data_IF_015933535461
#
_entry.id   IF_015933535461
#
_cell.length_a   1.000
_cell.length_b   1.000
_cell.length_c   1.000
_cell.angle_alpha   90.00
_cell.angle_beta   90.00
_cell.angle_gamma   90.00
#
_symmetry.space_group_name_H-M   'P 1'
#
loop_
_entity.id
_entity.type
_entity.pdbx_description
1 polymer ?
#
# COMPACT_ATOMS: atom_id res chain seq x y z
N UNK A 1 10.09 -5.64 -17.74
CA UNK A 1 8.88 -5.52 -16.67
C UNK A 1 8.15 -6.86 -17.67
N UNK A 2 8.07 -8.13 -16.58
CA UNK A 2 7.44 -9.18 -17.07
C UNK A 2 5.61 -8.50 -17.57
N UNK A 3 5.23 -7.59 -16.25
CA UNK A 3 3.78 -7.38 -16.34
C UNK A 3 3.49 -6.86 -17.71
N UNK A 4 4.43 -6.46 -18.41
CA UNK A 4 4.28 -5.81 -19.85
C UNK A 4 3.66 -6.79 -20.72
N UNK A 5 3.78 -8.08 -21.16
CA UNK A 5 3.23 -8.89 -21.07
C UNK A 5 1.74 -9.69 -20.77
N UNK A 6 1.31 -9.02 -20.04
CA UNK A 6 -0.10 -9.44 -19.20
C UNK A 6 -1.52 -8.77 -19.96
N UNK A 7 -1.59 -9.57 -20.18
CA UNK A 7 -3.13 -9.06 -21.06
C UNK A 7 -3.93 -7.89 -20.45
N UNK A 8 -3.67 -7.69 -18.94
CA UNK A 8 -4.44 -6.54 -18.20
C UNK A 8 -3.80 -5.69 -18.38
N UNK A 9 -1.58 -5.27 -18.67
CA UNK A 9 -1.15 -4.56 -18.56
C UNK A 9 -1.73 -3.46 -19.21
N UNK A 10 -2.40 -3.38 -20.73
CA UNK A 10 -2.63 -2.65 -21.76
C UNK A 10 -4.09 -1.77 -21.25
N UNK A 11 -4.80 -2.66 -20.30
CA UNK A 11 -6.16 -2.38 -19.94
C UNK A 11 -5.89 -0.90 -18.84
N UNK A 12 -4.98 -1.28 -18.02
CA UNK A 12 -4.65 -0.48 -16.77
C UNK A 12 -3.38 0.67 -16.91
N UNK A 13 -2.86 0.69 -18.11
CA UNK A 13 -1.97 1.54 -17.89
C UNK A 13 -2.29 2.85 -18.52
N UNK A 14 -1.61 3.52 -17.74
CA UNK A 14 -2.40 5.11 -17.99
C UNK A 14 -3.75 5.64 -17.66
N UNK A 15 -4.03 4.36 -17.29
CA UNK A 15 -5.88 4.54 -16.52
C UNK A 15 -6.29 5.30 -15.59
N UNK A 16 -4.86 5.57 -14.46
CA UNK A 16 -5.82 5.71 -13.00
C UNK A 16 -4.12 7.30 -12.76
N UNK A 17 -4.66 7.91 -12.26
CA UNK A 17 -3.97 8.68 -11.44
C UNK A 17 -3.06 8.53 -10.15
N UNK A 18 -1.83 8.34 -9.97
CA UNK A 18 -1.76 7.63 -8.64
C UNK A 18 -1.04 8.99 -7.18
N UNK A 19 -1.45 8.73 -6.48
CA UNK A 19 -1.20 9.44 -5.25
C UNK A 19 0.06 8.09 -4.41
N UNK A 20 0.96 8.58 -3.81
CA UNK A 20 2.20 8.08 -3.02
C UNK A 20 2.36 9.07 -1.88
N UNK A 21 2.03 8.09 -0.81
CA UNK A 21 1.84 8.73 0.06
C UNK A 21 2.71 8.23 1.45
N UNK A 22 3.80 8.45 2.05
CA UNK A 22 4.59 7.98 3.34
C UNK A 22 4.11 8.65 4.20
N UNK A 23 3.10 8.46 5.67
CA UNK A 23 2.90 8.89 6.13
C UNK A 23 3.26 8.97 7.60
N UNK A 24 4.49 8.15 7.74
CA UNK A 24 5.80 8.33 8.70
C UNK A 24 6.70 10.20 8.74
N UNK A 25 6.40 10.22 7.03
CA UNK A 25 6.92 11.42 6.89
C UNK A 25 6.07 12.75 7.71
N UNK A 26 4.45 12.78 7.09
CA UNK A 26 3.96 13.64 8.22
C UNK A 26 4.00 13.53 9.76
N UNK A 27 4.23 12.20 10.16
CA UNK A 27 3.90 12.20 11.70
C UNK A 27 5.14 13.12 11.77
N UNK A 28 6.39 12.82 11.84
CA UNK A 28 7.83 12.89 12.37
C UNK A 28 8.18 14.69 12.26
N UNK A 29 6.90 15.24 11.50
CA UNK A 29 7.52 16.43 11.41
C UNK A 29 5.80 17.49 12.33
N UNK A 30 4.99 16.52 13.00
CA UNK A 30 4.04 17.33 14.12
C UNK A 30 4.34 16.40 15.13
N UNK A 31 3.20 17.49 15.96
CA UNK A 31 3.36 17.20 17.34
C UNK A 31 2.20 16.67 18.24
N UNK A 32 1.37 16.21 17.02
CA UNK A 32 -0.04 15.88 17.66
C UNK A 32 -0.88 14.86 16.48
N UNK A 33 -1.69 14.34 16.76
CA UNK A 33 -2.53 13.46 15.85
C UNK A 33 -3.60 14.79 14.91
N UNK A 34 -4.08 15.82 15.02
CA UNK A 34 -5.12 16.87 14.60
C UNK A 34 -3.61 17.99 13.42
N UNK A 35 -2.86 17.82 13.91
CA UNK A 35 -1.79 18.89 13.30
C UNK A 35 -1.21 18.03 12.23
N UNK A 36 -0.82 16.22 12.38
CA UNK A 36 -0.79 15.90 11.08
C UNK A 36 -1.56 15.45 9.72
N UNK A 37 -2.94 15.10 10.61
CA UNK A 37 -4.34 15.13 9.27
C UNK A 37 -4.15 16.21 9.01
N UNK A 38 -4.03 17.81 9.56
CA UNK A 38 -4.84 18.94 8.96
C UNK A 38 -3.47 19.33 7.75
N UNK A 39 -2.09 18.84 8.54
CA UNK A 39 -0.86 18.91 7.39
C UNK A 39 -1.01 18.09 5.85
N UNK A 40 -1.73 16.85 6.60
CA UNK A 40 -1.51 15.95 5.42
C UNK A 40 -2.83 16.38 4.57
N UNK A 41 -3.95 16.63 4.86
CA UNK A 41 -5.33 17.21 3.99
C UNK A 41 -4.46 18.66 3.22
N UNK A 42 -3.93 19.60 3.54
CA UNK A 42 -3.60 20.51 3.66
C UNK A 42 -2.23 20.24 1.91
N UNK A 43 -1.40 19.62 2.33
CA UNK A 43 -0.74 19.44 1.63
C UNK A 43 -1.10 18.32 0.03
N UNK A 44 -1.76 17.83 0.39
CA UNK A 44 -2.39 16.79 -0.86
C UNK A 44 -3.58 17.46 -1.38
N UNK A 45 -4.28 18.52 -0.64
CA UNK A 45 -4.88 19.81 -1.69
C UNK A 45 -4.31 20.40 -2.56
N UNK A 46 -3.03 21.17 -1.62
CA UNK A 46 -2.51 21.88 -2.73
C UNK A 46 -1.72 21.60 -4.14
N UNK A 47 -1.03 19.99 -3.82
CA UNK A 47 -0.35 19.09 -4.59
C UNK A 47 -1.48 19.03 -6.07
N UNK A 48 -3.07 18.93 -5.69
CA UNK A 48 -4.04 18.67 -6.27
C UNK A 48 -4.88 19.66 -7.34
N UNK A 49 -5.05 20.91 -6.26
CA UNK A 49 -5.28 22.23 -6.87
C UNK A 49 -4.55 22.61 -7.65
N UNK A 50 -2.74 22.76 -7.70
CA UNK A 50 -1.75 22.95 -8.45
C UNK A 50 -2.10 22.06 -9.69
N UNK A 51 -2.53 21.25 -9.68
CA UNK A 51 -2.10 19.33 -10.84
C UNK A 51 -3.37 20.20 -11.61
N UNK A 52 -4.54 20.28 -11.20
CA UNK A 52 -5.77 20.33 -11.56
C UNK A 52 -6.73 21.40 -11.67
N UNK A 53 -5.48 22.83 -12.31
CA UNK A 53 -5.85 24.07 -12.67
C UNK A 53 -7.23 24.05 -12.97
N UNK A 54 -7.70 23.52 -14.09
CA UNK A 54 -9.16 23.24 -14.75
C UNK A 54 -10.21 23.03 -13.81
N UNK A 55 -10.07 22.34 -13.25
CA UNK A 55 -11.39 21.81 -12.36
C UNK A 55 -11.64 22.68 -11.20
N UNK A 56 -12.87 22.87 -11.42
CA UNK A 56 -13.98 23.57 -10.74
C UNK A 56 -14.17 23.14 -9.58
N UNK A 57 -13.51 23.32 -8.53
CA UNK A 57 -13.58 23.07 -6.99
C UNK A 57 -14.86 23.74 -5.93
N UNK A 58 -15.48 22.55 -5.37
CA UNK A 58 -16.57 23.05 -4.45
C UNK A 58 -16.48 23.79 -3.06
N UNK A 59 -15.57 23.18 -2.86
CA UNK A 59 -14.90 23.29 -1.01
C UNK A 59 -13.43 22.84 -1.87
N UNK A 60 -12.47 24.13 -1.75
CA UNK A 60 -11.07 23.44 -1.59
C UNK A 60 -10.81 23.22 -0.82
N UNK A 61 -11.32 23.62 0.90
CA UNK A 61 -10.80 22.96 1.98
C UNK A 61 -10.90 21.64 2.69
N UNK A 62 -11.66 21.37 1.88
CA UNK A 62 -12.16 19.44 1.59
C UNK A 62 -11.64 18.92 1.23
N UNK A 63 -10.87 17.91 1.10
CA UNK A 63 -10.07 17.16 0.53
C UNK A 63 -10.62 16.04 0.05
N UNK A 64 -11.93 15.59 0.49
CA UNK A 64 -12.54 14.57 -0.06
C UNK A 64 -13.70 15.11 -1.09
N UNK A 65 -13.96 16.19 -0.73
CA UNK A 65 -14.70 17.17 -1.85
C UNK A 65 -14.02 17.31 -3.39
N UNK A 66 -12.09 17.84 -2.53
CA UNK A 66 -11.27 18.13 -4.28
C UNK A 66 -11.44 16.77 -4.90
N UNK A 67 -10.86 15.48 -4.56
CA UNK A 67 -10.56 14.63 -5.13
C UNK A 67 -12.06 14.30 -5.55
N UNK A 68 -13.15 14.02 -5.36
CA UNK A 68 -14.45 14.19 -5.71
C UNK A 68 -14.67 14.94 -7.07
N UNK A 69 -14.28 16.15 -7.02
CA UNK A 69 -14.61 17.12 -8.27
C UNK A 69 -13.34 17.24 -9.47
N UNK A 70 -12.19 16.68 -8.81
CA UNK A 70 -11.24 16.16 -9.45
C UNK A 70 -11.94 14.96 -10.20
N UNK A 71 -12.16 14.10 -9.78
CA UNK A 71 -12.61 12.48 -10.66
C UNK A 71 -13.77 13.31 -11.34
N UNK A 72 -15.12 14.13 -10.95
CA UNK A 72 -16.16 14.25 -11.65
C UNK A 72 -15.86 15.05 -12.57
N UNK A 73 -14.68 15.81 -12.78
CA UNK A 73 -14.13 16.50 -14.20
C UNK A 73 -13.20 15.72 -15.15
N UNK A 74 -12.50 14.68 -14.55
CA UNK A 74 -11.64 13.73 -15.19
C UNK A 74 -11.98 12.42 -15.60
N UNK A 75 -12.80 12.07 -14.96
CA UNK A 75 -13.33 10.44 -15.39
C UNK A 75 -12.35 9.68 -14.78
N UNK A 76 -11.08 9.91 -14.06
CA UNK A 76 -10.12 9.32 -13.46
C UNK A 76 -9.91 8.49 -12.58
N UNK A 77 -10.01 8.08 -12.34
CA UNK A 77 -10.11 7.79 -10.61
C UNK A 77 -8.62 6.96 -10.09
N UNK A 78 -8.82 7.14 -8.46
CA UNK A 78 -7.06 7.23 -8.14
C UNK A 78 -6.55 6.02 -7.30
N UNK A 79 -5.41 5.58 -7.85
CA UNK A 79 -5.06 4.67 -7.01
C UNK A 79 -3.62 5.31 -6.22
N UNK A 80 -4.57 4.95 -4.62
CA UNK A 80 -3.86 5.44 -3.41
C UNK A 80 -3.00 4.40 -2.85
N UNK A 81 -1.18 4.95 -3.01
CA UNK A 81 -0.49 3.79 -2.21
C UNK A 81 -0.04 4.90 -0.90
N UNK A 82 -0.07 3.95 0.23
CA UNK A 82 -0.13 4.83 1.48
C UNK A 82 0.91 3.10 2.07
N UNK A 83 2.08 4.30 2.66
CA UNK A 83 3.47 3.45 3.04
C UNK A 83 3.38 3.75 4.74
N UNK A 84 3.64 2.92 5.33
CA UNK A 84 3.99 3.16 7.09
C UNK A 84 2.74 3.44 7.56
N UNK A 85 1.09 3.15 7.13
CA UNK A 85 -0.39 3.11 7.54
C UNK A 85 -0.03 2.86 8.66
N UNK A 86 0.51 2.51 9.71
CA UNK A 86 0.57 1.94 11.18
C UNK A 86 1.35 2.87 11.68
N UNK A 87 1.95 3.32 11.22
CA UNK A 87 3.23 4.18 11.86
C UNK A 87 2.67 4.77 13.46
N UNK A 88 1.58 5.65 12.65
CA UNK A 88 0.60 6.34 14.45
C UNK A 88 0.13 5.29 15.75
N UNK A 89 0.09 3.93 15.12
CA UNK A 89 -0.09 2.84 16.44
C UNK A 89 1.06 2.68 17.16
N UNK A 90 2.53 2.87 16.30
CA UNK A 90 3.21 2.47 16.74
C UNK A 90 4.22 3.66 17.90
N UNK A 91 3.58 5.08 17.41
CA UNK A 91 4.05 5.79 18.18
C UNK A 91 3.21 6.51 19.36
N UNK A 92 1.83 6.59 19.30
CA UNK A 92 0.86 6.38 19.56
C UNK A 92 -0.15 5.39 20.74
N UNK A 93 0.47 4.37 20.85
CA UNK A 93 0.32 3.34 21.40
C UNK A 93 -0.94 3.54 22.81
N UNK A 94 -0.73 4.16 23.54
CA UNK A 94 -2.00 4.16 24.52
C UNK A 94 -3.22 5.57 24.28
N UNK A 95 -2.58 6.60 23.24
CA UNK A 95 -3.62 7.25 22.92
C UNK A 95 -4.64 6.95 21.40
N UNK A 96 -5.85 5.99 22.45
CA UNK A 96 -7.25 5.30 21.69
C UNK A 96 -8.01 6.92 21.18
N UNK A 97 -7.98 8.03 21.32
CA UNK A 97 -8.55 8.90 21.17
C UNK A 97 -7.76 9.79 19.31
N UNK A 98 -6.45 9.57 19.47
CA UNK A 98 -5.77 9.67 18.23
C UNK A 98 -6.23 8.26 17.06
N UNK A 99 -5.86 7.36 17.85
CA UNK A 99 -6.15 6.26 17.02
C UNK A 99 -7.72 6.00 16.49
N UNK A 100 -8.33 6.64 17.15
CA UNK A 100 -9.65 6.51 16.57
C UNK A 100 -9.87 7.83 15.32
N UNK A 101 -9.52 8.82 15.65
CA UNK A 101 -9.51 10.07 14.78
C UNK A 101 -8.33 9.88 13.29
N UNK A 102 -7.87 8.89 13.71
CA UNK A 102 -6.82 8.35 12.14
C UNK A 102 -7.79 7.49 11.48
N UNK A 103 -8.26 6.30 12.20
CA UNK A 103 -9.09 5.28 11.63
C UNK A 103 -10.64 6.08 10.87
N UNK A 104 -10.90 6.85 11.47
CA UNK A 104 -12.41 7.38 11.38
C UNK A 104 -11.94 8.35 10.06
N UNK A 105 -10.63 9.07 9.80
CA UNK A 105 -10.33 9.73 8.78
C UNK A 105 -9.79 8.61 7.11
N UNK A 106 -9.15 7.82 7.77
CA UNK A 106 -9.14 6.90 6.63
C UNK A 106 -9.98 6.19 6.17
N UNK A 107 -11.27 5.95 6.84
CA UNK A 107 -12.75 5.62 6.41
C UNK A 107 -13.14 6.88 5.56
N UNK A 108 -13.42 7.91 6.06
CA UNK A 108 -13.59 8.64 5.26
C UNK A 108 -13.44 9.10 3.89
N UNK A 109 -12.08 8.97 4.31
CA UNK A 109 -11.16 9.46 2.67
C UNK A 109 -11.06 7.95 1.85
N UNK A 110 -11.20 6.94 2.15
CA UNK A 110 -10.83 6.11 1.35
C UNK A 110 -12.23 4.91 0.96
N UNK A 111 -13.45 4.62 2.12
CA UNK A 111 -14.24 3.69 2.28
C UNK A 111 -15.59 4.74 1.06
N UNK A 112 -16.21 3.68 -0.13
CA UNK A 112 -16.96 3.81 -0.58
C UNK A 112 -17.31 5.20 -1.42
N UNK A 113 -16.19 5.46 -1.98
CA UNK A 113 -15.23 6.50 -2.61
C UNK A 113 -15.34 6.11 -3.93
N UNK A 114 -15.94 7.02 -4.86
CA UNK A 114 -16.26 6.63 -6.04
C UNK A 114 -14.47 6.99 -7.17
N UNK A 115 -14.05 8.15 -6.54
CA UNK A 115 -12.65 8.12 -6.77
C UNK A 115 -12.03 7.22 -6.83
N UNK A 116 -11.74 6.36 -5.85
CA UNK A 116 -10.70 5.61 -5.51
C UNK A 116 -11.04 3.78 -6.59
N UNK A 117 -10.00 3.37 -7.41
CA UNK A 117 -9.87 2.13 -8.18
C UNK A 117 -9.17 1.64 -6.97
N UNK A 118 -8.01 1.81 -6.39
CA UNK A 118 -7.36 0.66 -5.59
C UNK A 118 -7.17 1.88 -4.39
N UNK A 119 -7.01 1.10 -3.11
CA UNK A 119 -5.62 1.70 -1.64
C UNK A 119 -4.97 0.83 -1.30
N UNK A 120 -3.81 0.74 -1.77
CA UNK A 120 -2.66 -0.22 -1.24
C UNK A 120 -2.50 0.35 -0.11
N UNK A 121 -2.11 -0.39 1.28
CA UNK A 121 -1.73 0.46 2.28
C UNK A 121 -0.53 -0.63 2.74
N UNK A 122 0.61 -0.18 3.19
CA UNK A 122 1.89 -1.34 3.70
C UNK A 122 2.54 -0.55 5.22
N UNK A 123 2.67 -1.86 6.19
CA UNK A 123 2.98 -1.44 7.41
C UNK A 123 3.15 -2.35 7.86
N UNK A 124 3.65 -2.54 9.37
CA UNK A 124 4.39 -3.58 10.03
C UNK A 124 2.94 -4.29 10.85
N UNK A 125 1.93 -3.67 11.41
CA UNK A 125 0.89 -3.94 12.32
C UNK A 125 -0.47 -4.30 11.06
N UNK A 126 -0.59 -5.30 11.35
CA UNK A 126 -2.05 -6.03 11.16
C UNK A 126 -3.57 -4.94 11.33
N UNK A 127 -3.87 -4.74 10.06
CA UNK A 127 -4.83 -3.17 10.38
C UNK A 127 -6.30 -4.21 11.33
N UNK A 128 -6.30 -5.32 11.29
CA UNK A 128 -7.49 -5.93 11.91
C UNK A 128 -7.29 -5.53 13.53
N UNK A 129 -6.35 -5.54 13.88
CA UNK A 129 -5.99 -5.61 15.53
C UNK A 129 -6.49 -4.27 15.45
N UNK A 130 -6.30 -3.13 15.17
CA UNK A 130 -6.54 -1.69 16.04
C UNK A 130 -7.83 -1.44 14.94
N UNK A 131 -8.60 -1.93 14.22
CA UNK A 131 -9.77 -1.54 13.94
C UNK A 131 -11.28 -2.00 14.68
N UNK A 132 -12.19 -0.95 15.16
CA UNK A 132 -13.47 -1.99 15.49
C UNK A 132 -14.00 -2.25 14.21
N UNK A 133 -14.66 -3.93 14.34
CA UNK A 133 -15.17 -4.36 13.62
C UNK A 133 -15.46 -3.71 12.28
N UNK A 134 -15.98 -2.39 12.07
CA UNK A 134 -16.47 -1.26 11.27
C UNK A 134 -16.03 -0.62 10.70
N UNK A 135 -14.47 0.23 11.46
CA UNK A 135 -13.41 1.06 10.38
C UNK A 135 -13.02 0.96 9.58
N UNK A 136 -12.37 -0.06 9.17
CA UNK A 136 -11.92 -0.55 7.95
C UNK A 136 -12.22 -1.89 7.65
N UNK A 137 -12.94 -2.60 7.30
CA UNK A 137 -13.73 -3.75 7.13
C UNK A 137 -13.58 -3.42 5.16
N UNK A 138 -13.10 -2.44 4.73
CA UNK A 138 -13.12 -2.70 3.50
C UNK A 138 -11.54 -2.84 2.61
N UNK A 139 -10.53 -3.49 3.85
CA UNK A 139 -9.53 -3.76 3.23
C UNK A 139 -9.36 -5.34 3.42
N UNK A 140 -8.67 -5.97 2.68
CA UNK A 140 -8.34 -7.45 2.14
C UNK A 140 -7.04 -7.32 2.54
N UNK A 141 -6.65 -7.85 3.98
CA UNK A 141 -5.07 -8.03 4.81
C UNK A 141 -4.09 -9.02 4.14
N UNK A 142 -3.19 -9.12 3.97
CA UNK A 142 -1.99 -9.80 3.18
C UNK A 142 -0.79 -9.71 4.22
N UNK A 143 -0.25 -10.80 4.92
CA UNK A 143 0.79 -11.09 4.93
C UNK A 143 1.47 -12.37 5.44
N UNK A 144 3.22 -12.43 5.79
CA UNK A 144 3.84 -13.40 5.39
C UNK A 144 3.24 -14.46 6.14
N UNK A 145 2.14 -14.12 7.32
CA UNK A 145 1.73 -15.68 7.81
C UNK A 145 0.63 -16.14 7.09
N UNK A 146 -0.17 -14.93 6.32
CA UNK A 146 -1.55 -15.38 5.54
C UNK A 146 -1.30 -14.63 3.78
N UNK A 147 -0.40 -14.86 2.95
CA UNK A 147 -0.03 -14.10 1.65
C UNK A 147 -1.70 -14.54 0.75
N UNK A 148 -1.82 -15.66 1.22
CA UNK A 148 -3.08 -15.78 0.02
C UNK A 148 -2.92 -15.82 -1.26
N UNK A 149 -3.47 -15.49 -2.23
CA UNK A 149 -2.90 -14.88 -3.56
C UNK A 149 -2.02 -14.06 -3.71
N UNK A 150 -1.45 -13.81 -2.97
CA UNK A 150 -0.11 -12.84 -3.35
C UNK A 150 1.12 -13.45 -2.63
N UNK A 151 1.01 -15.22 -2.40
CA UNK A 151 2.23 -15.69 -2.05
C UNK A 151 3.65 -15.54 -2.94
N UNK A 152 3.80 -15.43 -4.02
CA UNK A 152 4.99 -15.18 -4.81
C UNK A 152 5.70 -13.94 -4.95
N UNK A 153 4.12 -12.50 -4.22
CA UNK A 153 5.17 -11.48 -4.16
C UNK A 153 5.58 -11.10 -3.05
N UNK A 154 5.69 -11.43 -2.19
CA UNK A 154 6.44 -11.30 -0.31
C UNK A 154 8.09 -11.96 -0.03
N UNK A 155 8.62 -11.76 -1.67
CA UNK A 155 9.86 -11.95 -1.55
C UNK A 155 10.48 -12.74 -3.34
N UNK A 156 12.02 -12.54 -2.93
CA UNK A 156 12.05 -14.08 -4.44
C UNK A 156 11.58 -15.23 -3.75
N UNK A 157 11.23 -15.50 -5.53
CA UNK A 157 10.94 -17.01 -5.62
C UNK A 157 12.43 -17.63 -5.72
N UNK A 158 12.04 -19.16 -5.54
CA UNK A 158 13.47 -19.85 -5.52
C UNK A 158 14.22 -19.33 -7.32
N UNK A 159 13.16 -20.09 -8.31
CA UNK A 159 13.83 -19.61 -9.22
C UNK A 159 14.32 -18.38 -9.58
N UNK A 160 13.50 -17.18 -9.46
CA UNK A 160 14.02 -15.95 -9.04
C UNK A 160 15.76 -15.84 -8.52
N UNK A 161 16.09 -16.65 -7.40
CA UNK A 161 16.86 -16.57 -6.66
C UNK A 161 18.10 -16.92 -7.83
N UNK A 162 17.91 -18.70 -8.22
CA UNK A 162 18.84 -19.25 -9.23
C UNK A 162 19.08 -18.08 -10.19
N UNK A 163 17.87 -17.58 -11.08
CA UNK A 163 18.25 -16.70 -12.00
C UNK A 163 19.39 -15.27 -12.07
N UNK A 164 19.29 -15.06 -10.44
CA UNK A 164 20.08 -13.56 -9.92
C UNK A 164 21.55 -14.56 -10.28
N UNK A 165 21.56 -15.32 -9.01
CA UNK A 165 23.05 -16.33 -9.11
C UNK A 165 23.71 -16.74 -10.43
N UNK A 166 22.60 -17.47 -11.15
CA UNK A 166 23.44 -17.58 -12.87
C UNK A 166 23.90 -15.97 -13.64
N UNK A 167 22.81 -14.66 -12.99
CA UNK A 167 23.18 -13.56 -13.86
C UNK A 167 24.66 -13.37 -12.94
N UNK A 168 24.96 -12.72 -11.64
CA UNK A 168 25.95 -12.29 -11.00
C UNK A 168 27.01 -13.46 -10.67
N UNK A 169 26.92 -14.76 -11.40
CA UNK A 169 28.13 -15.79 -11.10
C UNK A 169 28.04 -16.02 -9.83
N UNK A 170 27.44 -16.30 -8.95
CA UNK A 170 27.11 -16.65 -7.55
C UNK A 170 26.63 -17.93 -7.24
N UNK A 171 26.72 -18.81 -6.28
CA UNK A 171 26.67 -20.26 -5.93
C UNK A 171 24.99 -20.77 -5.30
N UNK A 172 24.24 -20.64 -6.16
CA UNK A 172 23.08 -21.06 -5.80
C UNK A 172 22.99 -21.69 -4.15
N UNK A 173 23.82 -22.86 -4.11
CA UNK A 173 23.17 -23.81 -3.40
C UNK A 173 23.97 -23.37 -1.72
N UNK A 174 24.85 -22.45 -1.70
CA UNK A 174 25.68 -21.99 -0.96
C UNK A 174 24.48 -20.71 -0.44
N UNK A 175 23.63 -19.62 -1.53
CA UNK A 175 22.70 -18.53 -1.16
C UNK A 175 21.73 -19.66 -0.49
N UNK A 176 21.07 -20.92 -1.27
CA UNK A 176 19.97 -21.52 -0.27
C UNK A 176 20.76 -21.90 1.15
N UNK A 177 22.05 -22.00 1.56
CA UNK A 177 22.05 -22.80 2.87
C UNK A 177 22.28 -21.89 3.74
N UNK A 178 22.53 -20.56 3.35
CA UNK A 178 22.62 -19.31 4.61
C UNK A 178 20.88 -18.55 4.43
N UNK A 179 20.57 -18.54 3.76
CA UNK A 179 19.06 -17.60 3.11
C UNK A 179 17.68 -18.57 3.00
N UNK A 180 17.73 -19.44 2.93
CA UNK A 180 16.41 -20.22 2.92
C UNK A 180 15.67 -20.18 3.54
N UNK A 181 14.47 -19.91 3.32
CA UNK A 181 13.67 -18.55 4.52
C UNK A 181 12.30 -19.02 5.08
N UNK A 182 11.64 -19.14 3.54
CA UNK A 182 10.19 -19.19 4.10
C UNK A 182 10.00 -20.05 2.78
N UNK A 183 8.44 -20.87 3.66
CA UNK A 183 7.58 -21.68 3.00
C UNK A 183 6.29 -21.12 2.83
N UNK A 184 5.92 -20.33 1.88
CA UNK A 184 4.31 -19.41 1.78
C UNK A 184 3.42 -20.50 0.88
N UNK A 185 2.13 -20.92 1.64
CA UNK A 185 1.31 -21.68 0.59
C UNK A 185 0.05 -20.34 0.21
N UNK A 186 -0.36 -20.58 -1.07
CA UNK A 186 -1.42 -20.33 -1.14
C UNK A 186 -2.35 -21.40 -1.92
N UNK A 187 -3.92 -20.99 -2.44
CA UNK A 187 -4.44 -22.08 -2.90
C UNK A 187 -4.89 -21.50 -4.10
N UNK A 188 -4.29 -22.38 -5.65
CA UNK A 188 -4.67 -22.42 -6.60
C UNK A 188 -5.97 -23.55 -7.34
N UNK A 189 -7.11 -23.14 -7.16
CA UNK A 189 -8.47 -23.91 -7.10
C UNK A 189 -8.44 -24.61 -5.55
N UNK A 190 -8.39 -25.61 -6.24
CA UNK A 190 -8.80 -26.75 -4.90
C UNK A 190 -7.44 -27.53 -4.12
N UNK A 191 -5.89 -26.79 -5.56
CA UNK A 191 -4.82 -27.76 -4.37
C UNK A 191 -3.81 -26.43 -3.93
N UNK A 192 -3.11 -26.91 -3.28
CA UNK A 192 -2.54 -25.72 -2.43
C UNK A 192 -1.29 -25.86 -3.14
N UNK A 193 -0.44 -24.81 -3.84
CA UNK A 193 0.59 -24.12 -4.07
C UNK A 193 1.57 -23.73 -3.19
N UNK A 194 2.58 -24.16 -2.87
CA UNK A 194 4.02 -24.03 -2.08
C UNK A 194 4.80 -23.09 -2.82
N UNK A 195 5.24 -21.82 -2.47
CA UNK A 195 6.79 -21.31 -2.93
C UNK A 195 7.57 -21.34 -1.85
N UNK A 196 8.64 -22.00 -2.28
CA UNK A 196 10.02 -21.18 -1.30
C UNK A 196 10.26 -19.83 -1.76
N UNK A 197 10.65 -19.22 -0.62
CA UNK A 197 11.00 -17.66 -0.41
C UNK A 197 11.85 -16.88 0.20
N UNK A 198 12.24 -15.98 -0.69
CA UNK A 198 14.09 -15.81 0.17
C UNK A 198 13.43 -14.19 0.12
N UNK A 199 14.27 -13.68 1.42
CA UNK A 199 14.23 -12.42 1.98
C UNK A 199 14.72 -11.62 0.99
N UNK A 200 14.36 -10.25 0.35
CA UNK A 200 14.79 -9.44 -0.37
C UNK A 200 15.88 -8.79 -0.19
N UNK A 201 16.12 -8.78 0.92
CA UNK A 201 17.56 -8.55 1.64
C UNK A 201 18.52 -9.38 2.10
N UNK A 202 18.33 -10.59 2.31
CA UNK A 202 19.13 -11.58 2.14
C UNK A 202 20.00 -11.86 0.29
N UNK A 203 18.89 -11.50 -0.01
CA UNK A 203 19.19 -11.85 -1.40
C UNK A 203 19.94 -10.80 -2.27
N UNK A 204 19.97 -9.77 -2.00
CA UNK A 204 20.64 -8.66 -1.93
C UNK A 204 22.04 -8.77 -1.53
N UNK A 205 22.39 -8.96 -0.20
CA UNK A 205 23.40 -8.79 0.43
C UNK A 205 24.11 -9.78 0.02
N UNK A 206 23.85 -11.24 -0.24
CA UNK A 206 24.46 -12.04 -1.13
C UNK A 206 25.74 -12.13 -2.13
#
# INVERSE_FOLDING_TARGET
LNIGQTENYKKHLNQYDVLKINMQGFLSSTHSMDEMLEKFSKFLRYDLLDEYTQVRFRDEDDLVQVMKDVYASTGRPFIILVDEWDCLFREYKQDKEAQKKYLDFLRAWLKDQEYVALAYMTGILPIKKYGSHSALNMFSEYSMVNPREMAEFFGFTEDEVKMLCAKYKRNFEEAQAWYDGYELMTMEGEYPKVYAMYSPKSVVDA
#
